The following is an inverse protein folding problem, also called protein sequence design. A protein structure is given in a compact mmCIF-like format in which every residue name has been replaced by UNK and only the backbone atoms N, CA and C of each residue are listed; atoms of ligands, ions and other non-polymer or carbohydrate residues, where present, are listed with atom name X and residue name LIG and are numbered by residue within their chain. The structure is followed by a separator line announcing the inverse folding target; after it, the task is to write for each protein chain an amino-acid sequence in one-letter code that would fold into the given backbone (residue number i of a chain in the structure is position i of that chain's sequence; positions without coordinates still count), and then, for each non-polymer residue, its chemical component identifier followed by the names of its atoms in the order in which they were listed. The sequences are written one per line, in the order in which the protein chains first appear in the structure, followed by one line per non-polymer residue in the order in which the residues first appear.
data_IF_097037484391
#
_entry.id   IF_097037484391
#
_cell.length_a   1.000
_cell.length_b   1.000
_cell.length_c   1.000
_cell.angle_alpha   90.00
_cell.angle_beta   90.00
_cell.angle_gamma   90.00
#
_symmetry.space_group_name_H-M   'P 1'
#
loop_
_entity.id
_entity.type
_entity.pdbx_description
1 polymer ?
#
# COMPACT_ATOMS: atom_id res chain seq x y z
N UNK A 1 10.79 8.32 5.11
CA UNK A 1 11.53 8.35 3.70
C UNK A 1 10.53 7.45 2.94
N UNK A 2 9.93 5.89 3.29
CA UNK A 2 9.76 5.04 2.41
C UNK A 2 8.02 5.81 1.76
N UNK A 3 7.08 6.06 3.57
CA UNK A 3 5.94 7.04 2.85
C UNK A 3 6.10 7.70 1.95
N UNK A 4 6.44 8.78 2.51
CA UNK A 4 7.14 10.14 2.14
C UNK A 4 7.35 9.76 0.26
N UNK A 5 7.52 9.21 -0.08
CA UNK A 5 7.80 8.50 -1.85
C UNK A 5 6.20 8.49 -2.26
N UNK A 6 5.72 6.91 -1.21
CA UNK A 6 4.41 7.13 -1.98
C UNK A 6 3.68 7.99 -1.86
N UNK A 7 3.58 8.80 -1.04
CA UNK A 7 2.70 10.35 -1.50
C UNK A 7 2.98 11.19 -2.28
N UNK A 8 4.64 11.11 -2.43
CA UNK A 8 4.50 11.87 -3.76
C UNK A 8 4.05 11.30 -5.06
N UNK A 9 4.58 9.76 -5.12
CA UNK A 9 4.02 9.08 -6.35
C UNK A 9 2.55 9.45 -6.51
N UNK A 10 2.03 9.18 -5.71
CA UNK A 10 0.07 9.39 -5.38
C UNK A 10 -0.17 11.19 -6.08
N UNK A 11 0.59 11.54 -6.05
CA UNK A 11 0.38 13.45 -5.99
C UNK A 11 0.73 13.58 -7.31
N UNK A 12 1.80 12.59 -7.57
CA UNK A 12 2.84 12.71 -9.46
C UNK A 12 1.46 12.00 -10.24
N UNK A 13 1.14 11.26 -9.76
CA UNK A 13 0.20 10.76 -10.56
C UNK A 13 -0.83 11.32 -11.08
N UNK A 14 -1.32 12.62 -10.57
CA UNK A 14 -2.69 13.45 -11.22
C UNK A 14 -2.31 14.01 -12.00
N UNK A 15 -3.16 14.10 -12.97
CA UNK A 15 -2.66 14.53 -14.30
C UNK A 15 -2.58 15.92 -14.14
N UNK A 16 -1.70 16.54 -14.92
CA UNK A 16 -1.24 17.85 -15.03
C UNK A 16 -2.25 18.83 -15.78
N UNK A 17 -2.82 18.29 -16.04
CA UNK A 17 -3.77 18.71 -17.37
C UNK A 17 -5.11 19.19 -16.25
N UNK A 18 -5.21 18.74 -15.02
CA UNK A 18 -6.39 19.17 -14.06
C UNK A 18 -5.71 19.88 -13.32
N UNK A 19 -4.57 20.23 -13.12
CA UNK A 19 -4.13 21.99 -12.27
C UNK A 19 -3.78 22.92 -13.36
N UNK A 20 -3.46 22.84 -15.11
CA UNK A 20 -4.28 23.54 -15.50
C UNK A 20 -4.96 23.79 -16.19
N UNK A 21 -6.16 23.51 -16.09
CA UNK A 21 -7.45 23.78 -16.10
C UNK A 21 -8.06 24.30 -14.64
N UNK A 22 -7.66 23.88 -13.75
CA UNK A 22 -8.25 24.64 -12.90
C UNK A 22 -7.59 25.94 -12.60
N UNK A 23 -6.08 26.55 -13.11
CA UNK A 23 -5.42 27.66 -12.84
C UNK A 23 -6.35 28.16 -14.11
N UNK A 24 -6.43 27.96 -15.53
CA UNK A 24 -7.34 28.38 -16.60
C UNK A 24 -8.42 29.03 -16.10
N UNK A 25 -8.93 27.79 -15.10
CA UNK A 25 -10.65 28.84 -14.54
C UNK A 25 -10.39 29.59 -13.57
N UNK A 26 -9.41 30.60 -13.02
CA UNK A 26 -8.84 31.48 -12.12
C UNK A 26 -8.70 30.88 -10.33
N UNK A 27 -8.35 29.11 -10.44
CA UNK A 27 -8.60 29.01 -9.00
C UNK A 27 -7.03 29.53 -8.29
N UNK A 28 -7.35 30.17 -7.14
CA UNK A 28 -5.94 30.15 -6.24
C UNK A 28 -4.96 28.90 -6.13
N UNK A 29 -3.89 29.33 -5.74
CA UNK A 29 -2.73 27.75 -5.76
C UNK A 29 -2.99 27.34 -4.24
N UNK A 30 -3.74 27.99 -3.33
CA UNK A 30 -4.48 26.77 -2.44
C UNK A 30 -6.05 26.54 -2.96
N UNK A 31 -6.70 26.78 -4.08
CA UNK A 31 -7.83 25.84 -4.08
C UNK A 31 -7.36 25.34 -4.70
N UNK A 32 -6.26 24.60 -5.73
CA UNK A 32 -6.12 23.90 -6.93
C UNK A 32 -6.13 22.39 -6.35
N UNK A 33 -4.92 22.84 -5.19
CA UNK A 33 -4.38 22.21 -4.00
C UNK A 33 -5.67 21.14 -3.51
N UNK A 34 -6.48 22.19 -2.49
CA UNK A 34 -7.83 21.50 -1.80
C UNK A 34 -8.93 20.52 -2.57
N UNK A 35 -8.87 21.89 -3.66
CA UNK A 35 -10.30 21.51 -4.56
C UNK A 35 -10.41 20.42 -5.47
N UNK A 36 -8.89 20.55 -6.03
CA UNK A 36 -8.63 19.85 -7.37
C UNK A 36 -7.85 18.34 -7.33
N UNK A 37 -6.59 18.51 -6.62
CA UNK A 37 -5.47 17.42 -6.62
C UNK A 37 -5.56 16.99 -5.67
N UNK A 38 -5.86 16.97 -4.36
CA UNK A 38 -6.56 16.26 -3.28
C UNK A 38 -7.63 15.17 -3.19
N UNK A 39 -8.96 15.51 -3.83
CA UNK A 39 -9.98 14.76 -4.54
C UNK A 39 -9.43 13.75 -5.18
N UNK A 40 -8.69 14.13 -6.29
CA UNK A 40 -8.30 13.36 -7.87
C UNK A 40 -7.04 12.49 -7.41
N UNK A 41 -6.36 12.67 -6.15
CA UNK A 41 -4.98 12.32 -5.58
C UNK A 41 -5.53 11.21 -4.27
N UNK A 42 -7.08 11.18 -3.72
CA UNK A 42 -7.59 10.22 -3.24
C UNK A 42 -7.44 8.41 -3.54
N UNK A 43 -7.78 8.52 -4.75
CA UNK A 43 -7.86 6.60 -4.90
C UNK A 43 -6.44 6.65 -5.15
N UNK A 44 -5.50 7.34 -5.36
CA UNK A 44 -3.50 6.99 -5.69
C UNK A 44 -3.46 7.04 -4.01
N UNK A 45 -3.84 7.90 -3.14
CA UNK A 45 -3.19 7.26 -1.73
C UNK A 45 -3.74 6.53 -1.20
N UNK A 46 -4.83 6.10 -1.56
CA UNK A 46 -5.38 4.68 -0.76
C UNK A 46 -4.83 3.34 -1.03
N UNK A 47 -4.24 3.51 -2.39
CA UNK A 47 -3.82 2.67 -2.97
C UNK A 47 -2.42 2.46 -2.44
N UNK A 48 -1.36 3.51 -2.42
CA UNK A 48 -0.41 3.92 -2.24
C UNK A 48 0.11 3.21 -0.35
N UNK A 49 -0.76 3.50 0.37
CA UNK A 49 -0.93 3.24 1.95
C UNK A 49 -1.46 1.48 2.52
N UNK A 50 -2.42 1.09 1.09
CA UNK A 50 -2.62 0.04 1.14
C UNK A 50 -0.69 -1.37 0.88
N UNK A 51 -0.21 -0.38 -0.16
CA UNK A 51 0.90 -0.86 -0.77
C UNK A 51 1.55 -0.80 0.24
N UNK A 52 2.24 0.51 0.86
CA UNK A 52 3.20 0.72 2.09
C UNK A 52 2.69 -0.38 3.45
N UNK A 53 1.26 -0.46 4.18
CA UNK A 53 1.30 -1.68 5.24
C UNK A 53 1.88 -2.54 4.49
N UNK A 54 1.22 -3.48 3.62
CA UNK A 54 1.77 -4.56 3.02
C UNK A 54 2.97 -4.64 2.98
N UNK A 55 4.38 -3.85 2.64
CA UNK A 55 5.40 -3.30 2.51
C UNK A 55 5.82 -3.37 3.94
N UNK A 56 5.31 -2.97 4.78
CA UNK A 56 5.42 -3.01 6.56
C UNK A 56 5.31 -4.54 6.98
N UNK A 57 4.08 -5.27 7.05
CA UNK A 57 3.77 -6.14 7.10
C UNK A 57 5.27 -7.46 6.63
N UNK A 58 5.30 -7.14 5.06
CA UNK A 58 6.37 -7.89 4.32
C UNK A 58 8.02 -7.46 5.59
N UNK A 59 8.12 -6.51 5.43
CA UNK A 59 9.70 -5.87 6.67
C UNK A 59 9.38 -6.79 7.92
N UNK A 60 7.86 -6.66 8.68
CA UNK A 60 7.84 -7.25 9.90
C UNK A 60 8.24 -9.22 10.01
N UNK A 61 7.86 -9.56 8.54
CA UNK A 61 7.64 -11.05 8.30
C UNK A 61 9.55 -11.28 7.97
N UNK A 62 10.60 -10.26 7.37
CA UNK A 62 11.60 -10.24 7.16
C UNK A 62 12.51 -10.09 9.22
N UNK A 63 12.06 -9.52 9.67
CA UNK A 63 12.63 -9.00 11.24
C UNK A 63 12.01 -10.40 11.65
N UNK A 64 10.96 -10.83 11.83
CA UNK A 64 10.48 -11.81 12.65
C UNK A 64 11.66 -13.50 12.29
N UNK A 65 12.41 -13.73 10.72
CA UNK A 65 13.14 -14.12 10.12
C UNK A 65 14.47 -14.40 10.97
N UNK A 66 14.54 -12.76 11.71
CA UNK A 66 16.16 -12.74 12.66
C UNK A 66 15.62 -12.96 13.81
N UNK A 67 14.78 -13.15 14.49
CA UNK A 67 14.86 -12.88 15.79
C UNK A 67 13.90 -12.00 16.33
N UNK A 68 13.52 -11.04 15.95
CA UNK A 68 13.37 -9.59 16.40
C UNK A 68 11.54 -9.61 16.48
N UNK A 69 10.81 -10.85 16.09
CA UNK A 69 9.75 -11.28 16.36
C UNK A 69 8.90 -10.40 15.37
N UNK A 70 7.48 -11.11 15.43
CA UNK A 70 6.58 -10.64 14.39
C UNK A 70 6.35 -11.83 13.30
N UNK A 71 5.54 -11.40 12.04
CA UNK A 71 4.97 -12.69 11.95
C UNK A 71 5.60 -13.58 11.08
N UNK A 72 6.84 -13.47 11.18
CA UNK A 72 7.52 -14.35 10.11
C UNK A 72 8.34 -15.03 11.04
N UNK A 73 7.76 -14.72 12.59
CA UNK A 73 8.15 -15.61 13.64
C UNK A 73 7.49 -16.50 13.71
N UNK A 74 6.17 -16.88 13.81
CA UNK A 74 5.27 -17.62 13.46
C UNK A 74 6.21 -19.15 11.97
N UNK A 75 6.31 -18.23 11.10
CA UNK A 75 6.52 -19.04 9.93
C UNK A 75 7.99 -19.69 10.11
N UNK A 76 8.64 -19.69 11.03
CA UNK A 76 9.64 -20.09 11.12
C UNK A 76 9.87 -20.76 12.63
N UNK A 77 9.43 -20.26 13.60
CA UNK A 77 9.53 -21.00 14.77
C UNK A 77 8.39 -22.68 14.52
N UNK A 78 6.83 -22.95 13.75
CA UNK A 78 6.60 -23.87 12.93
C UNK A 78 7.06 -24.57 12.14
N UNK A 79 7.63 -23.87 11.23
CA UNK A 79 8.05 -24.58 9.67
C UNK A 79 9.79 -24.67 10.18
N UNK A 80 10.76 -24.17 10.90
CA UNK A 80 11.82 -24.24 10.67
C UNK A 80 12.40 -25.62 12.01
N UNK A 81 11.91 -25.55 13.02
CA UNK A 81 12.39 -26.21 13.98
C UNK A 81 11.84 -27.57 14.07
N UNK A 82 10.98 -27.98 13.01
CA UNK A 82 10.38 -29.15 12.85
C UNK A 82 10.86 -30.26 11.45
N UNK A 83 11.74 -29.18 11.13
CA UNK A 83 12.55 -29.64 9.46
C UNK A 83 11.35 -30.12 8.34
N UNK A 84 10.17 -29.72 8.61
CA UNK A 84 8.77 -30.68 7.64
C UNK A 84 8.16 -28.94 6.68
N UNK A 85 9.08 -29.40 5.68
CA UNK A 85 8.93 -29.15 4.36
C UNK A 85 7.28 -28.74 4.16
N UNK A 86 6.64 -29.51 3.92
CA UNK A 86 5.30 -29.43 3.76
C UNK A 86 4.78 -28.15 4.75
N UNK A 87 4.55 -28.32 5.84
CA UNK A 87 4.12 -26.92 6.86
C UNK A 87 4.51 -25.52 6.51
N UNK A 88 5.62 -25.49 6.10
CA UNK A 88 6.44 -24.23 5.97
C UNK A 88 5.82 -23.54 4.16
N UNK A 89 5.67 -24.40 3.32
CA UNK A 89 5.16 -24.38 2.30
C UNK A 89 4.00 -24.13 2.39
N UNK A 90 2.78 -24.58 3.45
CA UNK A 90 1.45 -24.27 4.18
C UNK A 90 1.18 -22.56 4.21
N UNK A 91 2.37 -22.54 5.32
CA UNK A 91 2.47 -20.88 5.54
C UNK A 91 2.96 -19.77 4.69
N UNK A 92 3.81 -19.96 4.23
CA UNK A 92 4.35 -19.25 3.22
C UNK A 92 2.50 -19.42 2.16
N UNK A 93 1.60 -20.31 1.66
CA UNK A 93 0.89 -20.02 1.12
C UNK A 93 -0.48 -19.31 1.44
N UNK A 94 -0.82 -19.69 2.81
CA UNK A 94 -1.37 -18.52 3.61
C UNK A 94 -0.99 -16.85 3.85
N UNK A 95 -0.18 -17.00 3.89
CA UNK A 95 0.57 -15.19 3.91
C UNK A 95 0.39 -14.51 2.55
N UNK A 96 1.04 -15.76 1.37
CA UNK A 96 0.85 -15.27 -0.32
C UNK A 96 -0.83 -15.16 0.03
N UNK A 97 -1.88 -15.81 -0.05
CA UNK A 97 -3.52 -15.80 -0.04
C UNK A 97 -3.87 -14.63 1.06
N UNK A 98 -3.21 -14.28 1.97
CA UNK A 98 -3.78 -12.98 2.89
C UNK A 98 -3.11 -11.66 2.31
N UNK A 99 -2.13 -12.02 1.76
CA UNK A 99 -1.73 -10.50 1.13
C UNK A 99 -2.55 -9.75 0.09
N UNK A 100 -2.73 -11.25 -0.54
CA UNK A 100 -3.66 -10.97 -1.92
C UNK A 100 -5.07 -10.28 -1.33
N UNK A 101 -5.78 -11.01 -0.53
CA UNK A 101 -6.90 -10.64 -0.22
C UNK A 101 -6.72 -8.90 0.43
N UNK A 102 -5.71 -8.48 0.74
CA UNK A 102 -5.50 -7.11 1.58
C UNK A 102 -5.55 -6.49 0.41
N UNK A 103 -4.43 -7.39 -1.01
CA UNK A 103 -4.20 -6.39 -1.92
C UNK A 103 -5.54 -6.07 -2.72
N UNK A 104 -6.57 -6.97 -3.08
CA UNK A 104 -7.60 -6.86 -3.52
C UNK A 104 -8.20 -6.12 -3.21
N UNK A 105 -8.98 -5.70 -1.33
CA UNK A 105 -9.77 -5.08 -1.22
C UNK A 105 -9.29 -3.71 -1.10
N UNK A 106 -7.80 -3.55 -1.02
CA UNK A 106 -7.48 -1.87 -1.30
C UNK A 106 -7.73 -1.40 -2.33
N UNK A 107 -7.56 -2.46 -3.59
CA UNK A 107 -7.64 -1.93 -5.03
C UNK A 107 -9.10 -1.78 -5.38
N UNK A 108 -9.63 -2.50 -4.90
CA UNK A 108 -11.34 -2.16 -4.70
C UNK A 108 -11.61 -0.62 -4.36
N UNK A 109 -11.24 -0.54 -2.93
CA UNK A 109 -11.52 0.86 -2.19
C UNK A 109 -10.76 2.11 -3.25
N UNK A 110 -9.78 1.42 -3.66
CA UNK A 110 -9.14 2.68 -4.41
C UNK A 110 -9.74 3.39 -5.76
N UNK A 111 -10.67 1.95 -6.23
CA UNK A 111 -10.93 1.79 -7.69
C UNK A 111 -12.29 2.49 -7.32
N UNK A 112 -13.34 2.19 -6.00
CA UNK A 112 -14.12 3.24 -5.59
C UNK A 112 -14.01 4.52 -5.74
N UNK A 113 -13.06 5.37 -4.48
CA UNK A 113 -12.78 6.81 -4.35
C UNK A 113 -12.14 7.05 -5.88
N UNK A 114 -11.95 6.74 -6.85
CA UNK A 114 -11.72 7.22 -8.00
C UNK A 114 -12.68 7.62 -9.28
N UNK A 115 -14.08 7.12 -8.51
CA UNK A 115 -15.30 6.83 -9.84
C UNK A 115 -16.52 7.51 -8.53
N UNK A 116 -16.00 8.51 -7.01
CA UNK A 116 -16.73 9.12 -6.59
C UNK A 116 -16.35 10.76 -6.27
#
# INVERSE_FOLDING_TARGET
PYLARLFENSILEVNKGIIEAAQSMGASHFEVIWHFLLPEAKGSLILSITTGTIGLIGATAMAGAIGAGGVGDLALTYGYERLNFPLMLFTVVILIIFVQIIQTIGNYFARRARRS
#
